data_IF_754091501955
#
_entry.id   IF_754091501955
#
_cell.length_a   1.000
_cell.length_b   1.000
_cell.length_c   1.000
_cell.angle_alpha   90.00
_cell.angle_beta   90.00
_cell.angle_gamma   90.00
#
_symmetry.space_group_name_H-M   'P 1'
#
loop_
_entity.id
_entity.type
_entity.pdbx_description
1 polymer ?
#
# COMPACT_ATOMS: atom_id res chain seq x y z
N UNK A 1 -1.16 4.16 20.60
CA UNK A 1 -0.66 4.05 19.29
C UNK A 1 -0.22 5.58 18.68
N UNK A 2 1.00 5.87 18.95
CA UNK A 2 1.68 7.12 18.88
C UNK A 2 1.83 7.37 16.85
N UNK A 3 0.49 8.19 16.57
CA UNK A 3 1.01 8.36 15.15
C UNK A 3 2.11 9.20 15.17
N UNK A 4 2.92 8.90 13.86
CA UNK A 4 3.77 9.77 12.64
C UNK A 4 3.46 11.15 12.42
N UNK A 5 3.44 12.53 12.46
CA UNK A 5 2.55 13.37 12.32
C UNK A 5 3.49 14.19 10.98
N UNK A 6 5.13 13.76 11.50
CA UNK A 6 6.32 14.40 10.21
C UNK A 6 7.30 13.65 9.69
N UNK A 7 7.39 13.87 8.25
CA UNK A 7 8.31 13.30 7.56
C UNK A 7 9.62 12.42 8.38
N UNK A 8 10.06 13.03 9.16
CA UNK A 8 11.35 12.47 10.31
C UNK A 8 10.85 12.05 10.87
N UNK A 9 9.99 11.68 11.83
CA UNK A 9 9.29 10.81 12.40
C UNK A 9 9.19 9.29 11.49
N UNK A 10 8.53 9.49 10.28
CA UNK A 10 8.49 8.11 9.33
C UNK A 10 9.70 7.48 9.17
N UNK A 11 10.62 8.86 8.35
CA UNK A 11 11.63 8.23 7.92
C UNK A 11 12.90 7.56 9.02
N UNK A 12 12.87 7.96 10.25
CA UNK A 12 13.49 7.61 11.32
C UNK A 12 12.74 6.11 11.70
N UNK A 13 11.11 5.88 11.75
CA UNK A 13 10.54 4.74 11.78
C UNK A 13 11.44 4.25 10.65
N UNK A 14 11.88 4.07 9.35
CA UNK A 14 11.92 3.32 8.17
C UNK A 14 13.48 3.12 8.04
N UNK A 15 14.12 3.86 8.96
CA UNK A 15 15.28 3.14 8.81
C UNK A 15 15.87 1.67 9.89
N UNK A 16 14.56 0.99 10.89
CA UNK A 16 14.72 -0.45 11.58
C UNK A 16 13.55 -0.90 11.92
N UNK A 17 12.47 -0.60 10.57
CA UNK A 17 10.73 -1.23 11.30
C UNK A 17 10.67 -2.53 12.08
N UNK A 18 9.89 -2.43 12.94
CA UNK A 18 9.57 -3.86 13.50
C UNK A 18 8.27 -4.43 12.68
N UNK A 19 7.78 -5.57 12.92
CA UNK A 19 6.59 -6.09 12.67
C UNK A 19 5.24 -5.48 13.71
N UNK A 20 5.66 -4.74 14.99
CA UNK A 20 4.77 -4.06 15.92
C UNK A 20 4.59 -2.74 14.99
N UNK A 21 5.47 -2.08 14.37
CA UNK A 21 5.82 -0.62 13.99
C UNK A 21 4.50 -0.53 12.55
N UNK A 22 4.26 -2.03 12.09
CA UNK A 22 3.34 -1.91 10.74
C UNK A 22 2.20 -0.83 10.95
N UNK A 23 1.07 -1.26 11.70
CA UNK A 23 0.20 -0.70 11.73
C UNK A 23 0.42 0.76 11.76
N UNK A 24 0.88 1.32 12.76
CA UNK A 24 1.24 2.43 13.20
C UNK A 24 2.40 3.55 11.78
N UNK A 25 2.90 2.62 11.03
CA UNK A 25 3.25 2.97 9.60
C UNK A 25 2.18 3.31 8.53
N UNK A 26 1.39 2.58 8.32
CA UNK A 26 -0.04 2.44 7.43
C UNK A 26 -0.40 3.20 7.89
N UNK A 27 -1.14 3.80 9.55
CA UNK A 27 -2.03 4.97 9.90
C UNK A 27 -1.16 6.12 9.15
N UNK A 28 -0.43 6.09 9.73
CA UNK A 28 0.20 7.36 9.76
C UNK A 28 0.41 7.84 8.28
N UNK A 29 0.71 6.80 7.04
CA UNK A 29 1.10 7.25 5.97
C UNK A 29 -0.13 7.41 5.23
N UNK A 30 -1.71 6.96 5.36
CA UNK A 30 -3.01 7.07 5.19
C UNK A 30 -3.26 8.45 5.71
N UNK A 31 -3.08 9.06 6.76
CA UNK A 31 -3.44 10.00 7.56
C UNK A 31 -3.04 10.99 7.14
N UNK A 32 -1.68 10.48 7.48
CA UNK A 32 -0.76 12.56 7.62
C UNK A 32 0.03 12.52 6.75
N UNK A 33 -0.16 11.72 5.56
CA UNK A 33 1.11 12.06 4.62
C UNK A 33 0.26 12.18 3.14
N UNK A 34 0.35 12.88 2.11
CA UNK A 34 0.27 12.92 0.72
C UNK A 34 1.43 12.93 -0.47
N UNK A 35 1.05 11.85 -1.49
CA UNK A 35 2.39 12.23 -2.58
C UNK A 35 1.87 12.98 -3.57
N UNK A 36 3.06 14.27 -4.00
CA UNK A 36 2.26 15.03 -4.46
C UNK A 36 3.42 14.59 -5.88
N UNK A 37 2.65 14.64 -7.08
CA UNK A 37 3.16 14.73 -8.69
C UNK A 37 2.96 16.36 -9.02
N UNK A 38 4.06 16.43 -9.83
CA UNK A 38 4.16 17.71 -10.83
C UNK A 38 3.63 16.87 -12.25
N UNK A 39 2.82 17.37 -13.44
CA UNK A 39 2.66 16.83 -14.45
C UNK A 39 3.06 18.49 -15.49
N UNK A 40 3.55 18.17 -16.31
CA UNK A 40 3.09 19.19 -17.34
C UNK A 40 2.97 19.03 -18.93
N UNK A 41 1.94 19.93 -18.78
CA UNK A 41 0.74 19.91 -20.67
C UNK A 41 0.87 21.08 -20.86
N UNK A 42 0.11 21.12 -22.04
CA UNK A 42 0.06 22.31 -22.67
C UNK A 42 -0.68 23.66 -21.98
N UNK A 43 -1.24 23.41 -21.08
CA UNK A 43 -1.76 24.49 -20.22
C UNK A 43 -0.47 24.62 -19.00
N UNK A 44 0.46 24.19 -18.90
CA UNK A 44 1.80 24.29 -17.64
C UNK A 44 1.72 23.08 -16.91
N UNK A 45 2.09 23.32 -15.49
CA UNK A 45 2.92 22.56 -14.56
C UNK A 45 1.51 22.60 -13.68
N UNK A 46 1.29 21.69 -13.22
CA UNK A 46 0.02 21.30 -12.71
C UNK A 46 0.71 20.56 -11.17
N UNK A 47 0.12 20.70 -10.08
CA UNK A 47 0.34 19.70 -8.88
C UNK A 47 -0.80 18.83 -8.73
N UNK A 48 -0.88 17.45 -8.86
CA UNK A 48 -1.78 16.38 -8.62
C UNK A 48 -1.22 15.80 -7.31
N UNK A 49 -2.42 15.66 -6.43
CA UNK A 49 -2.14 15.14 -4.98
C UNK A 49 -2.80 13.75 -5.07
N UNK A 50 -2.07 13.31 -4.25
CA UNK A 50 -2.72 11.41 -3.65
C UNK A 50 -2.24 11.14 -2.55
N UNK A 51 -3.65 10.70 -1.82
CA UNK A 51 -3.86 9.98 -0.67
C UNK A 51 -3.67 8.37 -0.86
N UNK A 52 -2.63 7.64 0.17
CA UNK A 52 -2.74 5.99 0.37
C UNK A 52 -3.85 5.80 0.64
N UNK A 53 -4.11 4.74 0.36
CA UNK A 53 -5.96 4.46 0.60
C UNK A 53 -5.62 2.58 0.84
N UNK A 54 -4.94 2.18 0.15
CA UNK A 54 -4.40 0.57 -0.18
C UNK A 54 -2.82 0.61 -0.41
N UNK A 55 -2.51 -0.27 1.27
CA UNK A 55 -0.60 -0.52 1.39
C UNK A 55 -0.60 -1.96 1.57
N UNK A 56 0.29 -2.82 1.13
CA UNK A 56 1.15 -3.93 2.11
C UNK A 56 2.70 -3.21 2.47
N UNK A 57 3.14 -4.10 3.66
CA UNK A 57 4.22 -4.06 4.30
C UNK A 57 4.73 -5.37 3.92
N UNK A 58 6.03 -5.24 3.31
CA UNK A 58 7.11 -6.11 3.09
C UNK A 58 8.26 -5.98 4.03
N UNK A 59 8.56 -6.82 4.85
CA UNK A 59 9.94 -6.70 5.61
C UNK A 59 10.63 -8.29 5.74
N UNK A 60 12.27 -8.34 4.93
CA UNK A 60 12.38 -9.77 5.16
C UNK A 60 13.67 -8.79 6.25
N UNK A 61 14.03 -10.15 7.09
CA UNK A 61 15.13 -10.23 8.25
C UNK A 61 15.65 -11.55 8.16
N UNK A 62 17.02 -11.13 8.29
CA UNK A 62 17.50 -12.70 9.04
C UNK A 62 17.54 -13.55 10.12
N UNK A 63 16.96 -12.49 11.04
CA UNK A 63 16.70 -12.97 12.40
C UNK A 63 14.77 -13.35 12.58
N UNK A 64 14.26 -12.89 11.17
CA UNK A 64 12.64 -13.38 11.18
C UNK A 64 12.77 -13.47 9.71
N UNK A 65 12.68 -14.74 9.02
CA UNK A 65 12.85 -14.92 7.60
C UNK A 65 10.94 -15.29 6.93
N UNK A 66 10.39 -14.97 8.43
CA UNK A 66 8.60 -15.23 7.66
C UNK A 66 8.26 -14.71 6.38
N UNK A 67 8.73 -13.44 6.01
CA UNK A 67 8.57 -13.06 4.73
C UNK A 67 9.38 -12.89 3.75
N UNK A 68 9.33 -14.25 3.25
CA UNK A 68 10.00 -14.54 1.62
C UNK A 68 9.85 -14.32 0.57
N UNK A 69 8.60 -13.01 0.24
CA UNK A 69 8.23 -12.64 -0.83
C UNK A 69 8.83 -11.32 -0.70
N UNK A 70 9.41 -10.65 0.03
CA UNK A 70 10.21 -9.36 -0.15
C UNK A 70 10.92 -9.69 -1.22
N UNK A 71 11.37 -8.41 -2.40
CA UNK A 71 12.37 -8.68 -3.04
C UNK A 71 13.73 -7.71 -2.60
N UNK A 72 14.40 -8.69 -2.80
CA UNK A 72 15.89 -8.14 -2.54
C UNK A 72 16.26 -6.58 -3.07
N UNK A 73 16.55 -5.94 -2.18
CA UNK A 73 16.89 -4.12 -2.77
C UNK A 73 18.01 -3.63 -1.90
N UNK A 74 18.74 -2.49 -2.28
CA UNK A 74 19.49 -1.75 -1.49
C UNK A 74 18.64 -0.31 -1.75
N UNK A 75 18.20 -0.05 -0.64
CA UNK A 75 17.43 1.26 -0.44
C UNK A 75 17.88 2.04 0.82
N UNK A 76 18.01 3.23 0.70
CA UNK A 76 17.59 4.16 1.76
C UNK A 76 16.33 4.56 2.38
N UNK A 77 15.99 4.93 3.24
CA UNK A 77 14.83 5.30 3.86
C UNK A 77 13.93 6.27 2.93
N UNK A 78 12.87 5.61 2.78
CA UNK A 78 11.76 6.60 2.27
C UNK A 78 12.09 6.73 0.24
N UNK A 79 13.15 5.74 -0.18
CA UNK A 79 13.77 5.58 -1.55
C UNK A 79 12.28 5.46 -2.14
N UNK A 80 11.76 5.74 -3.65
CA UNK A 80 10.88 4.85 -4.34
C UNK A 80 11.78 3.48 -5.03
N UNK A 81 11.13 2.93 -4.60
CA UNK A 81 11.55 1.38 -5.07
C UNK A 81 10.36 0.55 -6.23
N UNK A 82 10.79 0.70 -7.72
CA UNK A 82 10.44 1.07 -8.58
C UNK A 82 10.55 -1.28 -8.97
N UNK A 83 9.88 -1.95 -9.39
CA UNK A 83 9.67 -3.24 -10.03
C UNK A 83 8.44 -3.40 -10.53
N UNK A 84 8.86 -5.35 -11.20
CA UNK A 84 8.02 -5.19 -11.62
C UNK A 84 6.39 -5.55 -11.40
N UNK A 85 5.88 -5.62 -10.12
CA UNK A 85 4.35 -5.51 -9.52
C UNK A 85 4.06 -4.16 -8.89
N UNK A 86 4.91 -3.68 -8.90
CA UNK A 86 4.54 -2.13 -8.78
C UNK A 86 5.92 -1.31 -7.93
N UNK A 87 5.20 -0.42 -6.98
CA UNK A 87 6.28 0.66 -6.48
C UNK A 87 6.53 0.37 -5.03
N UNK A 88 7.15 0.86 -4.25
CA UNK A 88 7.07 0.49 -2.68
C UNK A 88 7.98 1.81 -2.30
N UNK A 89 7.77 2.22 -1.32
CA UNK A 89 8.21 3.45 -0.25
C UNK A 89 9.14 2.68 0.93
N UNK A 90 10.48 2.21 0.10
CA UNK A 90 11.32 1.70 0.74
C UNK A 90 11.74 1.90 2.30
N UNK A 91 11.96 1.04 3.16
CA UNK A 91 12.75 1.01 4.65
C UNK A 91 14.52 1.08 3.69
N UNK A 92 15.38 1.23 4.92
CA UNK A 92 16.71 1.42 4.77
C UNK A 92 16.90 0.16 4.98
N UNK A 93 17.92 -0.57 3.85
CA UNK A 93 18.58 -1.46 4.00
C UNK A 93 19.34 -1.93 5.00
N UNK A 94 19.57 -2.80 5.71
CA UNK A 94 20.40 -3.36 6.65
C UNK A 94 21.71 -4.05 6.15
N UNK A 95 23.21 -4.13 5.82
CA UNK A 95 24.09 -5.41 5.43
C UNK A 95 24.52 -5.37 7.02
N UNK A 96 25.35 -6.87 6.64
CA UNK A 96 26.26 -7.48 7.32
C UNK A 96 27.29 -6.86 7.65
N UNK A 97 28.44 -6.65 8.53
CA UNK A 97 29.54 -6.74 8.43
C UNK A 97 30.59 -7.04 7.07
N UNK A 98 30.50 -8.44 6.51
CA UNK A 98 30.81 -8.28 5.49
C UNK A 98 29.72 -8.06 4.50
N UNK A 99 28.86 -7.06 4.22
CA UNK A 99 28.63 -6.90 3.17
C UNK A 99 26.81 -7.66 2.71
N UNK A 100 26.55 -8.59 3.34
CA UNK A 100 25.71 -9.52 2.75
C UNK A 100 24.16 -8.73 3.14
N UNK A 101 23.37 -8.54 2.58
CA UNK A 101 22.03 -8.13 3.20
C UNK A 101 20.85 -9.05 4.32
N UNK A 102 21.09 -8.26 5.36
CA UNK A 102 20.39 -8.81 6.65
C UNK A 102 18.85 -8.55 6.43
N UNK A 103 18.25 -6.80 6.32
CA UNK A 103 17.03 -6.50 6.31
C UNK A 103 17.03 -5.35 5.42
N UNK A 104 15.53 -5.49 4.94
CA UNK A 104 14.94 -4.61 3.24
C UNK A 104 13.90 -5.10 3.00
N UNK A 105 13.28 -4.40 3.05
CA UNK A 105 11.72 -3.92 3.12
C UNK A 105 11.10 -2.74 2.00
N UNK A 106 9.94 -2.50 2.71
CA UNK A 106 8.71 -1.36 1.91
C UNK A 106 7.60 -1.44 1.97
N UNK A 107 6.67 -0.50 1.86
CA UNK A 107 5.38 -0.64 1.70
C UNK A 107 4.93 -0.56 0.47
N UNK A 108 4.63 -1.35 0.12
CA UNK A 108 3.94 -1.36 -1.71
C UNK A 108 2.73 -0.42 -1.47
N UNK A 109 2.56 0.43 -2.29
CA UNK A 109 1.62 0.79 -3.09
C UNK A 109 0.34 0.44 -3.75
N UNK A 110 -1.23 0.27 -3.32
CA UNK A 110 -1.83 -0.68 -4.09
C UNK A 110 -3.22 0.14 -4.34
N UNK A 111 -3.35 1.19 -3.35
CA UNK A 111 -4.64 1.82 -3.81
C UNK A 111 -4.32 3.74 -3.40
N UNK A 112 -4.90 4.34 -3.98
CA UNK A 112 -4.74 6.37 -4.27
C UNK A 112 -6.04 6.39 -4.31
N UNK A 113 -6.41 7.68 -3.58
CA UNK A 113 -7.15 8.76 -3.95
C UNK A 113 -6.48 9.77 -4.90
N UNK A 114 -6.99 10.32 -5.40
CA UNK A 114 -6.38 10.99 -7.31
C UNK A 114 -6.93 12.07 -5.97
N UNK A 115 -6.50 13.48 -5.98
CA UNK A 115 -7.10 14.95 -5.58
C UNK A 115 -6.06 15.73 -6.87
N UNK A 116 -7.32 16.76 -7.47
CA UNK A 116 -6.90 17.92 -8.62
C UNK A 116 -7.39 19.10 -7.86
N UNK A 117 -6.37 20.20 -7.95
CA UNK A 117 -7.24 21.23 -7.43
C UNK A 117 -7.53 21.48 -6.03
N UNK A 118 -7.79 20.45 -5.18
CA UNK A 118 -8.43 20.29 -4.27
C UNK A 118 -9.19 19.20 -4.12
N UNK A 119 -10.07 19.17 -5.31
CA UNK A 119 -11.22 17.98 -5.26
C UNK A 119 -11.01 16.96 -5.53
N UNK A 120 -11.19 15.66 -4.65
CA UNK A 120 -11.27 14.70 -5.39
C UNK A 120 -11.90 14.00 -6.55
N UNK A 121 -11.06 13.49 -7.48
CA UNK A 121 -11.09 13.38 -8.88
C UNK A 121 -11.28 11.68 -9.22
N UNK A 122 -10.91 11.14 -8.50
CA UNK A 122 -11.02 9.35 -8.47
C UNK A 122 -10.31 8.69 -7.56
N UNK A 123 -10.12 7.19 -8.00
CA UNK A 123 -9.22 6.05 -6.88
C UNK A 123 -8.62 5.34 -8.00
N UNK A 124 -7.36 5.28 -8.01
CA UNK A 124 -6.17 4.53 -8.52
C UNK A 124 -6.52 3.06 -7.68
N UNK A 125 -6.78 1.95 -8.02
CA UNK A 125 -6.45 0.51 -7.43
C UNK A 125 -5.65 -0.53 -8.47
N UNK A 126 -4.64 -0.93 -7.82
CA UNK A 126 -3.33 -1.82 -8.14
C UNK A 126 -2.52 -1.55 -8.37
N UNK A 127 -1.11 -2.60 -8.16
CA UNK A 127 -0.06 -2.19 -7.51
C UNK A 127 0.65 -1.23 -8.70
N UNK A 128 0.64 -1.83 -9.73
CA UNK A 128 1.06 -1.42 -11.45
C UNK A 128 0.73 0.16 -11.86
N UNK A 129 -1.12 0.02 -11.32
CA UNK A 129 -1.62 0.92 -11.89
C UNK A 129 -1.03 2.29 -11.20
N UNK A 130 -1.30 2.40 -10.04
CA UNK A 130 -0.54 3.06 -8.74
C UNK A 130 1.09 3.70 -9.17
N UNK A 131 1.76 2.78 -9.46
CA UNK A 131 3.22 2.78 -10.20
C UNK A 131 2.95 3.82 -11.04
N UNK A 132 2.35 3.12 -12.46
CA UNK A 132 1.92 4.04 -13.58
C UNK A 132 1.48 5.19 -13.34
N UNK A 133 0.69 5.71 -12.76
CA UNK A 133 -0.48 7.04 -12.18
C UNK A 133 0.95 7.64 -11.50
N UNK A 134 1.47 7.12 -10.68
CA UNK A 134 2.77 8.40 -10.00
C UNK A 134 3.96 8.83 -10.95
N UNK A 135 3.95 7.57 -11.94
CA UNK A 135 5.45 7.93 -12.78
C UNK A 135 5.73 8.30 -13.88
N UNK A 136 4.07 8.03 -14.50
CA UNK A 136 3.84 8.95 -15.97
C UNK A 136 3.52 9.76 -16.01
N UNK A 137 4.32 10.63 -17.19
CA UNK A 137 3.86 12.32 -17.35
C UNK A 137 4.78 13.17 -16.45
N UNK A 138 5.68 12.95 -15.60
CA UNK A 138 5.92 13.20 -14.48
C UNK A 138 6.76 14.29 -15.20
N UNK A 139 7.90 15.34 -14.64
CA UNK A 139 8.18 16.39 -15.01
C UNK A 139 9.70 15.99 -13.25
N UNK A 140 9.30 15.38 -12.83
CA UNK A 140 10.05 15.19 -11.05
C UNK A 140 9.42 13.88 -10.09
N UNK A 141 10.31 13.28 -9.89
CA UNK A 141 10.06 12.23 -8.98
C UNK A 141 8.79 13.02 -8.26
N UNK A 142 7.75 11.84 -7.69
CA UNK A 142 7.10 12.01 -6.90
C UNK A 142 7.52 11.79 -5.52
N UNK A 143 6.56 13.05 -4.54
CA UNK A 143 7.20 13.62 -3.13
C UNK A 143 6.29 13.32 -2.27
N UNK A 144 6.64 12.51 -1.25
CA UNK A 144 5.85 11.83 0.17
C UNK A 144 5.55 13.54 0.83
N UNK A 145 4.74 14.41 1.43
CA UNK A 145 4.51 15.14 2.00
C UNK A 145 3.94 15.11 2.92
N UNK A 146 4.35 15.96 4.38
CA UNK A 146 3.13 16.11 5.59
C UNK A 146 1.84 16.75 5.12
N UNK A 147 0.81 16.04 5.12
CA UNK A 147 -0.89 16.26 5.07
C UNK A 147 -1.66 15.65 5.71
N UNK A 148 -1.91 16.47 6.93
CA UNK A 148 -2.85 15.33 7.84
C UNK A 148 -4.52 15.80 6.93
N UNK A 149 -5.18 14.67 6.87
CA UNK A 149 -6.37 14.44 6.61
C UNK A 149 -7.15 14.94 7.73
N UNK A 150 -8.23 15.94 7.28
CA UNK A 150 -8.84 16.62 7.88
C UNK A 150 -9.92 15.72 8.75
N UNK A 151 -10.29 14.74 8.07
CA UNK A 151 -11.27 13.71 8.90
C UNK A 151 -10.79 12.41 9.55
N UNK A 152 -11.34 11.93 10.34
CA UNK A 152 -11.30 10.95 10.42
C UNK A 152 -11.31 9.56 9.74
N UNK A 153 -10.20 8.84 9.42
CA UNK A 153 -10.33 7.84 8.59
C UNK A 153 -10.34 6.62 9.64
N UNK A 154 -10.98 5.51 8.51
CA UNK A 154 -10.79 4.12 9.54
C UNK A 154 -10.13 3.33 8.53
N UNK A 155 -8.92 2.50 9.67
CA UNK A 155 -8.20 1.43 8.68
C UNK A 155 -8.34 0.29 8.86
N UNK A 156 -8.52 -0.59 8.14
CA UNK A 156 -8.20 -1.90 8.00
C UNK A 156 -7.32 -2.74 7.65
N UNK A 157 -6.90 -3.76 8.88
CA UNK A 157 -6.23 -4.90 8.48
C UNK A 157 -6.70 -6.28 7.57
N UNK A 158 -5.43 -6.82 6.83
CA UNK A 158 -6.14 -8.02 5.61
C UNK A 158 -4.74 -8.75 5.76
N UNK A 159 -4.97 -9.77 5.62
CA UNK A 159 -4.26 -10.61 4.33
C UNK A 159 -3.61 -9.60 3.27
N UNK A 160 -2.26 -10.13 2.62
CA UNK A 160 -1.56 -9.83 1.37
C UNK A 160 -2.18 -11.28 1.04
N UNK A 161 -2.02 -10.89 -0.84
CA UNK A 161 -2.50 -11.78 -1.62
C UNK A 161 -1.23 -12.42 -2.24
N UNK A 162 -0.94 -13.37 -1.31
CA UNK A 162 0.50 -13.97 -2.02
C UNK A 162 0.72 -15.69 -1.74
N UNK A 163 1.44 -16.53 -1.85
CA UNK A 163 1.49 -17.93 -1.66
C UNK A 163 1.40 -18.15 0.04
N UNK A 164 2.25 -16.97 0.56
CA UNK A 164 2.07 -17.31 1.90
C UNK A 164 1.96 -15.68 2.60
N UNK A 165 0.06 -16.19 2.79
CA UNK A 165 -0.76 -14.49 3.14
C UNK A 165 -0.45 -14.84 4.34
N UNK A 166 0.73 -13.29 5.21
CA UNK A 166 1.01 -12.86 5.92
C UNK A 166 -0.29 -11.18 6.23
N UNK A 167 -0.66 -11.03 7.49
CA UNK A 167 -1.52 -10.10 7.48
C UNK A 167 -1.26 -8.31 7.56
N UNK A 168 -0.46 -8.56 6.38
CA UNK A 168 0.38 -7.16 6.49
C UNK A 168 -0.19 -6.22 5.28
N UNK A 169 -1.52 -5.91 5.26
CA UNK A 169 -2.15 -5.31 4.03
C UNK A 169 -2.90 -4.42 5.06
N UNK A 170 -2.87 -3.15 4.50
CA UNK A 170 -4.12 -2.31 5.32
C UNK A 170 -4.48 -1.46 4.07
N UNK A 171 -6.11 -0.41 4.25
CA UNK A 171 -6.48 -0.05 3.92
C UNK A 171 -7.58 0.45 4.17
N UNK A 172 -8.00 1.81 3.86
CA UNK A 172 -9.02 2.87 4.48
C UNK A 172 -10.50 1.79 3.89
N UNK A 173 -11.67 2.08 4.99
CA UNK A 173 -12.77 2.26 5.07
C UNK A 173 -13.17 2.93 3.70
N UNK A 174 -14.34 2.77 2.93
CA UNK A 174 -15.32 3.64 3.00
C UNK A 174 -14.77 4.46 1.47
N UNK A 175 -13.74 4.03 0.89
CA UNK A 175 -13.30 4.25 -0.45
C UNK A 175 -13.76 3.77 -1.48
N UNK A 176 -14.84 4.44 -2.38
CA UNK A 176 -15.32 4.14 -3.49
C UNK A 176 -14.04 3.62 -4.55
N UNK A 177 -14.15 2.43 -4.67
CA UNK A 177 -13.28 1.70 -5.62
C UNK A 177 -14.32 1.61 -7.15
N UNK A 178 -15.37 2.58 -7.38
CA UNK A 178 -15.81 1.98 -8.57
C UNK A 178 -14.37 2.48 -9.76
N UNK A 179 -14.12 1.44 -10.63
CA UNK A 179 -13.62 2.15 -11.65
C UNK A 179 -14.46 1.83 -13.23
N UNK A 180 -14.60 2.42 -13.89
CA UNK A 180 -15.13 2.52 -15.47
C UNK A 180 -15.04 0.82 -15.92
N UNK A 181 -14.05 0.05 -15.65
CA UNK A 181 -14.89 -1.49 -15.27
C UNK A 181 -15.00 -2.38 -14.07
N UNK A 182 -16.21 -3.12 -14.67
CA UNK A 182 -16.78 -3.66 -13.47
C UNK A 182 -15.56 -4.74 -12.92
N UNK A 183 -15.37 -4.80 -11.73
CA UNK A 183 -14.60 -5.12 -10.79
C UNK A 183 -14.78 -6.95 -10.95
N UNK A 184 -13.98 -7.22 -11.40
CA UNK A 184 -13.80 -9.23 -11.14
C UNK A 184 -13.47 -9.44 -10.05
N UNK A 185 -14.03 -9.90 -9.09
CA UNK A 185 -12.99 -10.36 -8.05
C UNK A 185 -12.89 -11.92 -8.15
N UNK A 186 -11.52 -12.04 -7.99
CA UNK A 186 -11.29 -13.52 -8.79
C UNK A 186 -11.16 -13.96 -7.24
N UNK A 187 -11.71 -15.01 -6.60
CA UNK A 187 -11.68 -15.84 -5.08
C UNK A 187 -10.79 -17.47 -5.88
N UNK A 188 -10.00 -18.12 -5.18
CA UNK A 188 -9.33 -19.57 -4.99
C UNK A 188 -9.78 -19.55 -4.55
N UNK A 189 -9.66 -21.68 -4.50
CA UNK A 189 -10.78 -22.78 -3.73
C UNK A 189 -10.18 -23.92 -4.41
N UNK A 190 -9.46 -24.65 -3.14
CA UNK A 190 -8.76 -25.61 -3.86
C UNK A 190 -9.34 -26.83 -3.60
N UNK A 191 -9.86 -27.36 -4.94
CA UNK A 191 -10.90 -28.44 -5.21
C UNK A 191 -10.08 -29.71 -5.68
N UNK A 192 -10.08 -30.67 -5.09
CA UNK A 192 -9.48 -32.29 -5.63
C UNK A 192 -7.56 -31.94 -5.10
N UNK A 193 -7.40 -30.85 -4.35
CA UNK A 193 -5.94 -30.92 -4.37
C UNK A 193 -5.42 -29.75 -5.87
N UNK A 194 -6.55 -29.19 -6.91
CA UNK A 194 -5.98 -28.35 -7.94
C UNK A 194 -6.87 -27.24 -7.45
N UNK A 195 -6.08 -25.93 -8.08
CA UNK A 195 -6.60 -24.59 -7.30
C UNK A 195 -7.78 -24.00 -8.86
N UNK A 196 -9.37 -23.97 -8.35
CA UNK A 196 -10.18 -23.12 -9.49
C UNK A 196 -10.28 -22.31 -8.66
N UNK A 197 -10.71 -21.01 -9.72
CA UNK A 197 -10.71 -19.96 -9.69
C UNK A 197 -11.95 -19.49 -9.98
N UNK A 198 -12.60 -18.46 -9.08
CA UNK A 198 -14.04 -18.26 -9.69
C UNK A 198 -13.87 -16.46 -9.67
N UNK A 199 -14.85 -16.37 -10.69
CA UNK A 199 -15.07 -14.84 -11.45
C UNK A 199 -16.34 -14.16 -10.80
N UNK A 200 -15.92 -13.64 -9.80
CA UNK A 200 -17.65 -12.54 -9.48
C UNK A 200 -17.53 -11.38 -9.74
N UNK A 201 -18.79 -11.11 -9.89
CA UNK A 201 -19.03 -9.60 -10.44
C UNK A 201 -19.72 -8.63 -9.45
N UNK A 202 -19.99 -9.32 -8.15
CA UNK A 202 -20.99 -8.40 -7.40
C UNK A 202 -20.13 -9.05 -5.79
N UNK A 203 -19.72 -8.03 -5.08
CA UNK A 203 -19.30 -8.66 -3.29
C UNK A 203 -20.52 -9.26 -2.87
N UNK A 204 -21.80 -9.00 -3.14
CA UNK A 204 -22.49 -9.62 -2.43
C UNK A 204 -22.93 -11.10 -2.57
N UNK A 205 -22.76 -11.42 -4.07
CA UNK A 205 -22.52 -12.87 -4.11
C UNK A 205 -21.30 -13.68 -3.61
N UNK A 206 -20.20 -13.23 -3.06
CA UNK A 206 -19.10 -13.80 -2.52
C UNK A 206 -19.26 -14.95 -1.27
N UNK A 207 -19.21 -15.66 -1.45
CA UNK A 207 -18.69 -16.61 -0.02
C UNK A 207 -17.84 -15.71 0.91
N UNK A 208 -18.23 -15.78 2.29
CA UNK A 208 -18.03 -15.47 3.21
C UNK A 208 -16.19 -16.05 3.75
N UNK A 209 -16.35 -17.38 3.49
CA UNK A 209 -15.19 -18.47 3.38
C UNK A 209 -13.60 -18.54 2.60
N UNK A 210 -14.28 -17.47 1.52
CA UNK A 210 -13.33 -17.54 0.36
C UNK A 210 -12.44 -15.78 0.77
N UNK A 211 -11.07 -16.42 -0.16
CA UNK A 211 -10.03 -15.96 -0.09
C UNK A 211 -9.87 -14.42 -0.90
N UNK A 212 -9.93 -13.24 -0.77
CA UNK A 212 -10.73 -12.00 -2.17
C UNK A 212 -9.14 -11.24 -1.95
N UNK A 213 -9.34 -11.13 -3.23
CA UNK A 213 -7.66 -10.35 -3.96
C UNK A 213 -8.35 -8.96 -3.99
N UNK A 214 -9.27 -8.42 -3.33
CA UNK A 214 -9.89 -7.11 -3.57
C UNK A 214 -10.07 -6.43 -2.00
N UNK A 215 -9.60 -5.17 -1.67
CA UNK A 215 -10.42 -4.57 -0.49
C UNK A 215 -11.60 -4.87 0.10
N UNK A 216 -12.26 -5.74 0.28
CA UNK A 216 -13.55 -6.36 0.78
C UNK A 216 -13.62 -6.35 2.56
N UNK A 217 -14.50 -5.91 3.05
CA UNK A 217 -14.56 -5.90 4.61
C UNK A 217 -14.92 -7.54 4.47
N UNK A 218 -14.66 -8.64 4.96
CA UNK A 218 -14.70 -9.65 5.48
C UNK A 218 -14.54 -10.08 6.10
N UNK A 219 -14.86 -11.49 7.52
CA UNK A 219 -14.75 -11.84 9.06
C UNK A 219 -12.77 -11.87 9.21
N UNK A 220 -12.76 -11.77 8.17
CA UNK A 220 -10.93 -11.48 8.00
C UNK A 220 -10.22 -10.56 8.36
N UNK A 221 -10.71 -9.39 8.43
CA UNK A 221 -10.41 -8.19 8.71
C UNK A 221 -10.91 -7.39 9.77
N UNK A 222 -9.72 -6.88 10.30
CA UNK A 222 -9.43 -6.24 12.05
C UNK A 222 -9.49 -5.09 11.65
N UNK A 223 -10.37 -4.49 12.69
CA UNK A 223 -10.57 -2.93 12.30
C UNK A 223 -9.41 -2.20 13.50
N UNK A 224 -8.23 -2.03 12.74
CA UNK A 224 -7.25 -1.15 13.69
C UNK A 224 -7.03 -0.08 14.25
N UNK A 225 -7.99 0.81 13.36
CA UNK A 225 -8.40 2.65 13.72
C UNK A 225 -9.23 2.42 14.07
N UNK A 226 -9.63 3.23 15.45
CA UNK A 226 -10.92 3.46 16.29
C UNK A 226 -11.41 4.87 15.15
N UNK A 227 -12.65 4.66 15.12
CA UNK A 227 -13.55 5.34 14.44
C UNK A 227 -13.63 7.12 14.76
N UNK A 228 -13.16 7.40 16.28
CA UNK A 228 -13.33 8.54 17.26
C UNK A 228 -12.40 8.71 18.10
#
# INVERSE_FOLDING_TARGET
MKEMRTLNNLLEKFKNPTKADYATIAISLMKNFSIIKQEEDSEGVRNVKYRIADLEIYLYSIDDPEDVGTLNRDCVEGQWYIHRYGVDLAFRTIRSENGELIKFGGVLIRGLEKYENGKHVGNICGCQRCMLEMFNSTSELPRLIEDCALYNIEVYNAKRIESTPLPYRYFKANVDWKMKRKYVFQTQKKVNGKDEYHVWHDTKELPKDMYISMPIVTDDVIKIYPTK
#
